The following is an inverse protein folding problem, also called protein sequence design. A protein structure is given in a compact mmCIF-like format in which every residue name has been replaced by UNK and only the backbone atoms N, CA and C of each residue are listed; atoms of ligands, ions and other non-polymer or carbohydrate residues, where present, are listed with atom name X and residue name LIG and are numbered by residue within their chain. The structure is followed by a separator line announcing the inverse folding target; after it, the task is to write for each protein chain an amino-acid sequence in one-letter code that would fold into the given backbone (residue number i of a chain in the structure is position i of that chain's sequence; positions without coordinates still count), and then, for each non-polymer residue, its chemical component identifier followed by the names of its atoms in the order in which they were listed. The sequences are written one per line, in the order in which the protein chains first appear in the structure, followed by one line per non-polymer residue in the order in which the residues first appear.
data_IF_694731184493
#
_entry.id   IF_694731184493
#
_cell.length_a   1.000
_cell.length_b   1.000
_cell.length_c   1.000
_cell.angle_alpha   90.00
_cell.angle_beta   90.00
_cell.angle_gamma   90.00
#
_symmetry.space_group_name_H-M   'P 1'
#
loop_
_entity.id
_entity.type
_entity.pdbx_description
1 polymer ?
#
# COMPACT_ATOMS: atom_id res chain seq x y z
N UNK A 1 -11.61 -33.17 3.64
CA UNK A 1 -12.93 -32.12 3.46
C UNK A 1 -12.21 -31.05 4.20
N UNK A 2 -12.14 -29.60 3.60
CA UNK A 2 -12.10 -28.53 4.45
C UNK A 2 -12.86 -28.23 5.11
N UNK A 3 -12.58 -27.84 6.56
CA UNK A 3 -13.86 -27.01 7.40
C UNK A 3 -14.54 -26.04 6.78
N UNK A 4 -15.93 -25.80 6.91
CA UNK A 4 -16.46 -24.75 6.75
C UNK A 4 -15.89 -23.26 6.85
N UNK A 5 -15.19 -23.21 8.50
CA UNK A 5 -14.15 -21.93 8.66
C UNK A 5 -12.98 -21.67 7.71
N UNK A 6 -12.62 -22.78 7.19
CA UNK A 6 -11.39 -22.55 6.60
C UNK A 6 -11.69 -21.95 5.23
N UNK A 7 -12.60 -22.36 4.42
CA UNK A 7 -13.60 -22.02 3.26
C UNK A 7 -13.92 -19.99 3.48
N UNK A 8 -14.70 -20.11 4.67
CA UNK A 8 -14.75 -18.62 5.00
C UNK A 8 -13.57 -18.03 4.84
N UNK A 9 -12.46 -18.14 5.27
CA UNK A 9 -11.59 -17.71 6.03
C UNK A 9 -11.16 -17.20 4.25
N UNK A 10 -10.58 -18.76 3.54
CA UNK A 10 -10.03 -18.21 2.36
C UNK A 10 -10.66 -17.05 1.16
N UNK A 11 -12.23 -17.44 1.46
CA UNK A 11 -13.08 -16.04 0.86
C UNK A 11 -12.69 -14.85 0.89
N UNK A 12 -13.03 -14.40 2.56
CA UNK A 12 -12.50 -13.58 2.85
C UNK A 12 -11.51 -12.84 2.49
N UNK A 13 -10.31 -13.51 2.75
CA UNK A 13 -8.92 -13.43 2.51
C UNK A 13 -8.93 -12.80 0.73
N UNK A 14 -9.20 -13.91 -0.17
CA UNK A 14 -9.70 -13.66 -1.59
C UNK A 14 -9.94 -12.34 -1.61
N UNK A 15 -11.11 -11.88 -0.78
CA UNK A 15 -12.19 -10.42 -1.33
C UNK A 15 -10.86 -9.52 -0.93
N UNK A 16 -10.57 -9.71 0.46
CA UNK A 16 -10.07 -8.37 0.80
C UNK A 16 -8.78 -7.96 0.23
N UNK A 17 -8.01 -9.25 -0.12
CA UNK A 17 -6.47 -9.08 -0.87
C UNK A 17 -6.75 -8.53 -2.23
N UNK A 18 -7.98 -8.81 -3.35
CA UNK A 18 -8.37 -8.36 -4.63
C UNK A 18 -8.81 -6.79 -4.33
N UNK A 19 -9.34 -6.67 -3.57
CA UNK A 19 -9.39 -4.86 -3.14
C UNK A 19 -8.65 -3.98 -2.68
N UNK A 20 -7.78 -4.64 -1.59
CA UNK A 20 -6.24 -4.12 -1.71
C UNK A 20 -5.56 -3.89 -2.37
N UNK A 21 -5.36 -5.10 -3.27
CA UNK A 21 -4.47 -5.31 -4.56
C UNK A 21 -4.45 -4.18 -5.87
N UNK A 22 -6.25 -3.98 -6.15
CA UNK A 22 -6.95 -3.44 -7.21
C UNK A 22 -7.02 -2.23 -7.25
N UNK A 23 -7.68 -1.66 -5.60
CA UNK A 23 -8.05 -0.16 -4.88
C UNK A 23 -6.50 0.21 -4.96
N UNK A 24 -5.64 -0.12 -4.64
CA UNK A 24 -4.29 0.49 -4.16
C UNK A 24 -4.09 1.50 -5.57
N UNK A 25 -3.62 1.28 -6.80
CA UNK A 25 -3.36 2.27 -8.05
C UNK A 25 -4.03 3.31 -7.91
N UNK A 26 -5.19 3.03 -7.68
CA UNK A 26 -6.56 3.90 -7.52
C UNK A 26 -6.28 5.33 -6.82
N UNK A 27 -6.28 4.81 -5.38
CA UNK A 27 -6.05 5.39 -4.38
C UNK A 27 -4.76 6.56 -4.48
N UNK A 28 -3.45 5.55 -4.68
CA UNK A 28 -2.42 6.54 -4.49
C UNK A 28 -1.63 7.17 -5.63
N UNK A 29 -2.83 6.97 -7.15
CA UNK A 29 -2.61 7.81 -8.02
C UNK A 29 -3.27 8.73 -8.52
N UNK A 30 -4.66 8.28 -8.73
CA UNK A 30 -6.12 8.77 -9.17
C UNK A 30 -6.32 9.96 -7.93
N UNK A 31 -6.46 9.57 -6.66
CA UNK A 31 -7.60 10.28 -4.91
C UNK A 31 -6.11 11.09 -4.89
N UNK A 32 -4.74 11.11 -4.77
CA UNK A 32 -4.00 11.62 -4.39
C UNK A 32 -3.98 13.19 -5.27
N UNK A 33 -4.16 14.41 -4.57
CA UNK A 33 -3.49 15.85 -5.17
C UNK A 33 -2.25 15.32 -5.96
N UNK A 34 -2.06 16.22 -6.73
CA UNK A 34 -0.58 16.63 -7.24
C UNK A 34 -0.21 17.07 -6.76
N UNK A 35 -0.39 18.22 -5.91
CA UNK A 35 1.01 18.96 -5.28
C UNK A 35 1.53 17.95 -4.21
N UNK A 36 0.79 16.85 -3.51
CA UNK A 36 1.07 15.40 -2.68
C UNK A 36 2.35 14.71 -3.31
N UNK A 37 1.51 14.21 -4.84
CA UNK A 37 2.09 13.25 -5.47
C UNK A 37 3.82 14.25 -5.60
N UNK A 38 3.46 15.34 -5.77
CA UNK A 38 5.49 15.67 -6.05
C UNK A 38 5.98 15.96 -4.61
N UNK A 39 5.52 16.21 -3.53
CA UNK A 39 5.92 17.25 -2.14
C UNK A 39 6.60 16.03 -1.21
N UNK A 40 5.53 14.61 -1.91
CA UNK A 40 5.35 13.54 -0.14
C UNK A 40 6.52 12.83 -0.06
N UNK A 41 7.63 12.86 -1.40
CA UNK A 41 8.84 12.88 -0.89
C UNK A 41 9.87 13.45 -0.52
N UNK A 42 9.49 14.88 -0.24
CA UNK A 42 10.50 15.89 -0.15
C UNK A 42 11.18 15.49 1.25
N UNK A 43 12.38 15.96 2.01
CA UNK A 43 12.94 16.10 3.05
C UNK A 43 12.35 17.20 4.05
N UNK A 44 12.16 16.92 5.68
CA UNK A 44 11.58 17.95 6.32
C UNK A 44 9.97 17.76 6.53
N UNK A 45 9.48 18.67 7.31
CA UNK A 45 8.73 18.52 8.02
C UNK A 45 7.53 18.50 6.90
N UNK A 46 7.51 19.35 6.04
CA UNK A 46 6.61 19.88 4.27
C UNK A 46 6.85 18.36 3.75
N UNK A 47 7.20 17.86 3.73
CA UNK A 47 7.51 16.35 2.82
C UNK A 47 6.69 15.33 3.76
N UNK A 48 6.73 15.56 4.97
CA UNK A 48 5.83 14.78 6.19
C UNK A 48 4.53 15.04 5.89
N UNK A 49 4.06 16.36 6.22
CA UNK A 49 2.83 16.77 6.17
C UNK A 49 1.80 16.49 4.72
N UNK A 50 2.60 16.35 3.50
CA UNK A 50 2.23 16.45 2.51
C UNK A 50 2.18 14.35 2.15
N UNK A 51 2.91 13.89 2.63
CA UNK A 51 2.80 12.16 2.99
C UNK A 51 1.70 11.94 3.71
N UNK A 52 1.43 12.56 5.38
CA UNK A 52 0.47 12.00 5.77
C UNK A 52 -0.55 12.59 5.23
N UNK A 53 -1.23 13.53 4.80
CA UNK A 53 -2.50 13.83 3.50
C UNK A 53 -2.60 12.75 2.93
N UNK A 54 -1.29 12.12 1.86
CA UNK A 54 -1.86 11.64 1.23
C UNK A 54 -1.96 10.03 1.51
N UNK A 55 -1.54 9.76 2.56
CA UNK A 55 -1.64 8.38 2.80
C UNK A 55 -3.57 8.56 4.10
N UNK A 56 -3.68 9.54 4.54
CA UNK A 56 -4.73 9.73 5.00
C UNK A 56 -5.85 9.41 3.82
N UNK A 57 -6.02 10.06 3.01
CA UNK A 57 -6.67 10.15 1.51
C UNK A 57 -6.75 8.91 0.73
N UNK A 58 -5.91 8.37 0.94
CA UNK A 58 -5.39 6.79 0.42
C UNK A 58 -6.16 5.65 1.48
N UNK A 59 -5.80 5.65 2.76
CA UNK A 59 -6.37 4.88 3.59
C UNK A 59 -7.85 5.17 3.71
N UNK A 60 -8.36 6.39 3.63
CA UNK A 60 -9.69 6.56 3.54
C UNK A 60 -10.58 5.90 2.46
N UNK A 61 -9.72 5.59 1.36
CA UNK A 61 -10.48 5.26 0.20
C UNK A 61 -10.20 3.84 0.02
N UNK A 62 -9.05 3.18 0.42
CA UNK A 62 -9.01 2.08 0.53
C UNK A 62 -10.33 1.23 1.50
N UNK A 63 -10.18 1.92 3.04
CA UNK A 63 -10.96 1.34 3.73
C UNK A 63 -12.96 1.21 3.65
N UNK A 64 -13.10 2.70 2.85
CA UNK A 64 -14.24 2.94 1.77
C UNK A 64 -14.45 1.45 0.73
N UNK A 65 -13.75 1.37 0.18
CA UNK A 65 -13.63 0.23 -0.71
C UNK A 65 -13.59 -1.18 -0.52
N UNK A 66 -12.97 -1.52 0.91
CA UNK A 66 -13.32 -2.60 1.56
C UNK A 66 -14.94 -2.90 2.16
N UNK A 67 -14.75 -2.01 2.64
CA UNK A 67 -16.15 -2.27 3.72
C UNK A 67 -17.13 -2.20 2.32
N UNK A 68 -17.51 -1.44 1.10
CA UNK A 68 -18.51 -1.75 -0.02
C UNK A 68 -18.50 -3.08 0.05
N UNK A 69 -17.25 -3.80 -0.59
CA UNK A 69 -17.17 -4.77 -1.37
C UNK A 69 -17.87 -5.93 -0.17
N UNK A 70 -17.16 -5.67 1.03
CA UNK A 70 -17.30 -6.70 2.05
C UNK A 70 -18.77 -6.90 2.34
N UNK A 71 -19.20 -5.73 2.32
CA UNK A 71 -20.82 -5.16 2.51
C UNK A 71 -22.03 -5.83 1.41
N UNK A 72 -21.29 -5.43 0.32
CA UNK A 72 -22.32 -6.09 -0.55
C UNK A 72 -22.09 -7.40 -1.16
N UNK A 73 -21.20 -7.97 -0.59
CA UNK A 73 -20.84 -9.60 -0.67
C UNK A 73 -21.84 -10.15 0.74
N UNK A 74 -22.64 -9.56 1.33
CA UNK A 74 -23.49 -9.73 2.80
C UNK A 74 -22.43 -9.93 3.63
N UNK A 75 -20.95 -10.20 3.88
CA UNK A 75 -19.95 -9.99 4.80
C UNK A 75 -19.88 -9.07 5.80
N UNK A 76 -20.51 -8.76 7.27
CA UNK A 76 -20.16 -8.03 8.15
C UNK A 76 -18.97 -7.69 8.65
N UNK A 77 -17.80 -7.06 7.78
CA UNK A 77 -16.55 -7.00 8.66
C UNK A 77 -16.33 -6.15 9.67
N UNK A 78 -15.87 -6.66 10.88
CA UNK A 78 -15.60 -6.22 12.17
C UNK A 78 -14.77 -5.02 11.82
N UNK A 79 -15.29 -3.74 12.22
CA UNK A 79 -14.26 -2.30 11.95
C UNK A 79 -12.97 -2.35 12.79
N UNK A 80 -12.74 -3.03 13.73
CA UNK A 80 -11.65 -3.37 14.67
C UNK A 80 -10.54 -4.10 13.54
N UNK A 81 -11.37 -5.27 13.09
CA UNK A 81 -9.98 -6.31 12.10
C UNK A 81 -10.08 -5.07 10.56
N UNK A 82 -10.91 -4.49 9.91
CA UNK A 82 -10.49 -3.50 9.01
C UNK A 82 -9.22 -2.36 9.69
N UNK A 83 -9.62 -2.04 10.32
CA UNK A 83 -8.84 -0.50 11.29
C UNK A 83 -7.33 -1.24 11.19
N UNK A 84 -7.22 -2.71 11.82
CA UNK A 84 -5.74 -3.20 12.10
C UNK A 84 -5.20 -3.86 10.57
N UNK A 85 -5.73 -4.00 9.62
CA UNK A 85 -5.41 -3.92 8.30
C UNK A 85 -4.61 -2.90 7.47
N UNK A 86 -5.88 -1.98 8.19
CA UNK A 86 -5.66 -0.52 7.29
C UNK A 86 -4.36 0.26 8.31
N UNK A 87 -4.51 -0.25 9.47
CA UNK A 87 -3.04 0.60 9.57
C UNK A 87 -1.88 -0.33 9.21
N UNK A 88 -1.39 -1.01 9.23
CA UNK A 88 -0.67 -2.28 8.66
C UNK A 88 -0.15 -1.11 6.87
N UNK A 89 -1.41 -1.32 6.43
CA UNK A 89 -1.11 -0.59 5.01
C UNK A 89 -0.62 1.22 5.32
N UNK A 90 -1.62 1.83 6.03
CA UNK A 90 -1.09 3.05 6.33
C UNK A 90 0.34 3.41 6.57
N UNK A 91 0.65 2.75 7.68
CA UNK A 91 2.16 2.93 8.15
C UNK A 91 3.08 2.52 7.26
N UNK A 92 3.29 1.29 7.14
CA UNK A 92 4.27 1.21 5.86
C UNK A 92 4.02 1.74 4.67
N UNK A 93 3.17 2.65 3.97
CA UNK A 93 2.51 3.18 2.76
C UNK A 93 3.72 4.42 3.26
N UNK A 94 2.96 5.06 4.12
CA UNK A 94 3.78 6.05 4.94
C UNK A 94 5.34 6.14 4.66
N UNK A 95 6.08 5.20 5.34
CA UNK A 95 7.59 5.15 5.45
C UNK A 95 7.96 4.47 3.87
N UNK A 96 7.61 4.01 2.63
CA UNK A 96 7.55 4.05 1.59
C UNK A 96 8.03 5.16 0.87
N UNK A 97 6.74 5.64 1.01
CA UNK A 97 6.83 7.10 0.08
C UNK A 97 7.55 8.77 0.84
N UNK A 98 7.84 7.88 1.74
CA UNK A 98 9.10 8.97 2.67
C UNK A 98 10.56 9.16 1.80
N UNK A 99 10.43 8.13 0.82
CA UNK A 99 11.20 7.67 -0.30
C UNK A 99 12.67 7.06 0.46
N UNK A 100 13.52 8.02 0.96
CA UNK A 100 14.36 7.64 1.55
C UNK A 100 15.00 6.16 2.67
N UNK A 101 13.91 6.55 3.87
CA UNK A 101 13.78 5.12 4.17
C UNK A 101 13.97 3.79 3.22
N UNK A 102 13.06 4.02 2.42
CA UNK A 102 12.56 2.42 0.98
C UNK A 102 14.23 2.57 0.45
N UNK A 103 14.27 3.55 -0.14
CA UNK A 103 15.92 3.48 -0.92
C UNK A 103 16.67 2.88 0.32
N UNK A 104 17.13 3.33 1.32
CA UNK A 104 18.22 2.41 2.26
C UNK A 104 17.75 1.07 2.38
N UNK A 105 16.30 0.65 3.06
CA UNK A 105 16.08 -0.69 2.86
C UNK A 105 16.54 -1.24 1.58
N UNK A 106 16.03 -0.67 0.13
CA UNK A 106 16.59 -0.93 -0.89
C UNK A 106 18.14 -1.42 -1.53
N UNK A 107 18.78 -0.52 -0.61
CA UNK A 107 20.57 -0.71 -0.97
C UNK A 107 20.61 -1.70 0.20
N UNK A 108 20.31 -2.07 1.38
CA UNK A 108 20.71 -2.35 2.27
C UNK A 108 21.56 -4.16 1.76
N UNK A 109 21.98 -4.64 2.28
CA UNK A 109 23.11 -5.77 1.89
C UNK A 109 22.00 -7.27 2.28
N UNK A 110 21.09 -6.87 2.82
CA UNK A 110 19.90 -8.14 3.00
C UNK A 110 19.36 -7.83 1.33
N UNK A 111 18.82 -6.93 0.90
CA UNK A 111 18.07 -6.69 -0.67
C UNK A 111 19.28 -6.53 -1.38
N UNK A 112 20.15 -5.27 -1.28
CA UNK A 112 21.08 -5.46 -2.52
C UNK A 112 20.64 -4.89 -3.67
N UNK A 113 19.85 -4.02 -3.94
CA UNK A 113 19.37 -3.29 -5.05
C UNK A 113 19.53 -2.15 -5.54
N UNK A 114 20.43 -1.55 -4.85
CA UNK A 114 21.60 -0.43 -5.22
C UNK A 114 22.30 0.00 -6.72
N UNK A 115 22.59 -1.23 -7.02
CA UNK A 115 22.45 -1.06 -8.48
C UNK A 115 21.91 -1.12 -9.52
N UNK A 116 20.98 -1.56 -9.07
CA UNK A 116 19.34 -1.52 -9.92
C UNK A 116 18.51 -0.05 -9.59
N UNK A 117 18.76 0.34 -8.91
CA UNK A 117 17.84 2.06 -8.64
C UNK A 117 19.10 2.96 -9.13
N UNK A 118 20.22 2.59 -9.31
CA UNK A 118 21.02 3.90 -9.88
C UNK A 118 21.10 3.70 -11.55
N UNK A 119 20.89 2.28 -12.16
CA UNK A 119 21.03 2.13 -13.48
C UNK A 119 19.54 2.55 -13.99
N UNK A 120 18.55 2.22 -13.43
CA UNK A 120 17.07 2.62 -14.06
C UNK A 120 16.12 2.99 -13.59
N UNK A 121 16.92 4.63 -14.14
CA UNK A 121 16.45 5.92 -13.93
C UNK A 121 16.00 6.65 -15.48
N UNK A 122 15.05 7.81 -15.29
CA UNK A 122 14.98 7.93 -16.35
C UNK A 122 14.55 9.31 -16.76
N UNK A 123 15.60 9.66 -17.88
CA UNK A 123 15.65 11.12 -18.65
C UNK A 123 14.34 11.72 -18.67
N UNK A 124 13.65 12.26 -18.12
CA UNK A 124 12.38 13.35 -18.27
C UNK A 124 12.71 14.67 -19.66
N UNK A 125 14.00 15.01 -19.45
CA UNK A 125 14.25 16.17 -20.31
C UNK A 125 15.44 16.59 -20.10
N UNK A 126 16.25 17.19 -21.26
CA UNK A 126 17.59 17.92 -20.99
C UNK A 126 18.01 18.17 -19.59
N UNK A 127 18.91 17.58 -18.96
CA UNK A 127 19.49 18.09 -17.40
C UNK A 127 18.44 17.26 -16.33
N UNK A 128 17.66 16.87 -16.47
CA UNK A 128 16.31 16.18 -15.64
C UNK A 128 16.42 14.92 -15.65
N UNK A 129 16.96 14.24 -14.19
CA UNK A 129 17.00 12.63 -14.36
C UNK A 129 16.26 12.20 -13.47
N UNK A 130 15.04 11.81 -13.31
CA UNK A 130 13.80 11.31 -12.65
C UNK A 130 14.23 9.43 -12.15
N UNK A 131 14.56 9.64 -10.66
CA UNK A 131 14.97 8.11 -9.68
C UNK A 131 13.42 7.75 -9.69
N UNK A 132 12.35 8.69 -9.00
CA UNK A 132 11.14 7.34 -8.45
C UNK A 132 10.35 7.98 -8.79
N UNK A 133 9.40 8.78 -10.33
CA UNK A 133 8.46 8.63 -11.04
C UNK A 133 7.92 7.34 -11.91
N UNK A 134 7.41 7.64 -12.68
CA UNK A 134 6.93 6.40 -13.44
C UNK A 134 7.61 5.52 -14.78
N UNK A 135 7.86 4.57 -14.61
CA UNK A 135 9.12 3.74 -15.35
C UNK A 135 10.40 3.86 -15.10
N UNK A 136 10.47 3.85 -13.79
CA UNK A 136 12.15 3.90 -12.62
C UNK A 136 11.73 2.79 -11.83
N UNK A 137 13.36 2.29 -11.45
CA UNK A 137 13.14 0.99 -10.54
C UNK A 137 12.62 1.36 -9.50
N UNK A 138 12.49 2.48 -9.08
CA UNK A 138 12.25 2.39 -7.63
C UNK A 138 10.58 2.82 -7.79
N UNK A 139 9.83 3.09 -8.73
CA UNK A 139 8.01 3.18 -8.58
C UNK A 139 8.15 1.73 -8.70
N UNK A 140 8.58 0.94 -9.93
CA UNK A 140 8.19 -0.44 -10.12
C UNK A 140 8.07 -1.13 -8.71
N UNK A 141 9.31 -1.20 -7.91
CA UNK A 141 9.69 -1.87 -6.23
C UNK A 141 8.68 -1.04 -5.30
N UNK A 142 8.06 -0.13 -4.86
CA UNK A 142 7.70 0.68 -4.73
C UNK A 142 6.11 -0.33 -4.87
N UNK A 143 5.68 -0.23 -5.98
CA UNK A 143 4.08 -0.47 -6.09
C UNK A 143 4.47 -2.52 -5.75
N UNK A 144 5.24 -2.57 -6.22
CA UNK A 144 5.62 -4.11 -5.55
C UNK A 144 5.47 -4.98 -4.64
N UNK A 145 6.41 -3.72 -3.72
CA UNK A 145 6.56 -4.00 -1.78
C UNK A 145 5.10 -3.63 -1.81
N UNK A 146 4.54 -2.54 -1.78
CA UNK A 146 2.78 -2.02 -1.95
C UNK A 146 1.53 -3.48 -1.77
N UNK A 147 1.68 -4.04 -3.10
CA UNK A 147 1.23 -5.34 -3.37
C UNK A 147 1.25 -6.61 -2.00
N UNK A 148 2.76 -6.23 -1.53
CA UNK A 148 3.16 -7.41 -0.68
C UNK A 148 2.48 -7.46 0.63
N UNK A 149 2.40 -5.94 0.87
CA UNK A 149 2.14 -5.23 2.41
C UNK A 149 0.80 -6.29 2.07
N UNK A 150 -0.06 -5.38 1.08
CA UNK A 150 -1.57 -5.70 1.29
C UNK A 150 -1.67 -7.38 1.26
N UNK A 151 -1.18 -8.16 0.84
CA UNK A 151 -1.44 -9.54 1.61
C UNK A 151 -1.43 -10.04 2.52
N UNK A 152 -0.26 -9.29 3.51
CA UNK A 152 -0.27 -8.99 5.22
C UNK A 152 -1.47 -8.61 5.90
N UNK A 153 -1.47 -7.49 5.40
CA UNK A 153 -3.01 -6.74 5.65
C UNK A 153 -4.39 -7.56 5.50
N UNK A 154 -4.46 -7.89 4.27
CA UNK A 154 -5.09 -9.14 3.95
C UNK A 154 -5.65 -10.38 5.13
N UNK A 155 -4.43 -10.78 5.21
CA UNK A 155 -4.17 -12.18 6.18
C UNK A 155 -4.25 -11.63 7.48
N UNK A 156 -3.90 -10.56 8.20
CA UNK A 156 -4.28 -9.60 9.38
C UNK A 156 -5.70 -9.69 9.58
N UNK A 157 -5.97 -8.83 9.02
CA UNK A 157 -8.10 -8.42 8.51
C UNK A 157 -8.91 -9.82 8.45
N UNK A 158 -8.34 -10.19 7.85
CA UNK A 158 -9.01 -12.31 7.46
C UNK A 158 -8.81 -12.96 9.03
N UNK A 159 -7.76 -12.98 10.02
CA UNK A 159 -7.48 -13.37 11.24
C UNK A 159 -8.29 -13.31 12.08
N UNK A 160 -8.44 -11.83 12.18
CA UNK A 160 -9.10 -10.79 13.32
C UNK A 160 -10.29 -11.03 12.88
N UNK A 161 -10.87 -10.61 11.70
CA UNK A 161 -12.26 -10.64 11.16
C UNK A 161 -13.14 -11.85 11.78
N UNK A 162 -12.24 -13.52 11.76
CA UNK A 162 -12.66 -14.68 11.47
C UNK A 162 -12.83 -15.19 13.34
N UNK A 163 -11.71 -14.69 13.89
CA UNK A 163 -11.74 -14.98 15.06
C UNK A 163 -12.94 -14.08 16.23
N UNK A 164 -13.24 -12.98 15.50
CA UNK A 164 -14.27 -12.23 16.27
C UNK A 164 -15.87 -12.57 15.84
N UNK A 165 -16.06 -13.95 15.44
CA UNK A 165 -17.39 -14.51 15.32
C UNK A 165 -17.32 -15.95 15.42
N UNK A 166 -16.25 -16.55 16.22
CA UNK A 166 -16.14 -17.71 17.03
C UNK A 166 -16.27 -17.36 18.65
#
# INVERSE_FOLDING_TARGET
MMRATSVRALALFGALQATFSDVHPYCDQIVQSSDDAIKKGLPGREGAKHCARHVATYTAGQAVATFAVTAALGYRLPLRALAAGTAVNAVTHYVIDRREPFKRFLRSRFIGKGGYLAHATVQRREGVVDEGGPGTALMEMDQATHRLIGVAASLLTTYLAIRSQD
#
